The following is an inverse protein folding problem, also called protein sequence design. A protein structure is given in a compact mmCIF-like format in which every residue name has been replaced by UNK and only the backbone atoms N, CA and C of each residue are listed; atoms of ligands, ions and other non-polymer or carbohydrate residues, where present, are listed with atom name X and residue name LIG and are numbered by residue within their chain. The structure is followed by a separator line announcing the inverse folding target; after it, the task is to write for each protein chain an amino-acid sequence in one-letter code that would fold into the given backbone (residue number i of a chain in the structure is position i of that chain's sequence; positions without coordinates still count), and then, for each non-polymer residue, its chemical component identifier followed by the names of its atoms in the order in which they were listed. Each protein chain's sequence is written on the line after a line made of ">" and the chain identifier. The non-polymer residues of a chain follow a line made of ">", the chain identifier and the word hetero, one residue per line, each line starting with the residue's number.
data_IF_363969104807
#
_entry.id   IF_363969104807
#
_cell.length_a   1.000
_cell.length_b   1.000
_cell.length_c   1.000
_cell.angle_alpha   90.00
_cell.angle_beta   90.00
_cell.angle_gamma   90.00
#
_symmetry.space_group_name_H-M   'P 1'
#
loop_
_entity.id
_entity.type
_entity.pdbx_description
1 polymer ?
#
# COMPACT_ATOMS: atom_id res chain seq x y z
N UNK A 1 40.87 -24.57 -11.23
CA UNK A 1 39.81 -24.94 -11.68
C UNK A 1 38.45 -25.35 -10.79
N UNK A 2 39.16 -25.59 -9.24
CA UNK A 2 37.97 -26.10 -8.35
C UNK A 2 36.83 -25.13 -7.64
N UNK A 3 37.87 -24.10 -7.19
CA UNK A 3 37.13 -22.99 -6.53
C UNK A 3 35.31 -22.20 -7.45
N UNK A 4 35.19 -22.40 -8.48
CA UNK A 4 34.13 -21.91 -8.82
C UNK A 4 32.82 -22.87 -8.60
N UNK A 5 33.01 -24.04 -8.66
CA UNK A 5 31.56 -25.00 -8.57
C UNK A 5 31.74 -24.82 -6.84
N UNK A 6 32.01 -25.17 -5.96
CA UNK A 6 31.91 -24.93 -4.68
C UNK A 6 31.54 -24.03 -4.16
N UNK A 7 31.95 -22.44 -4.71
CA UNK A 7 31.24 -21.38 -4.13
C UNK A 7 30.13 -21.58 -4.65
N UNK A 8 29.48 -21.76 -5.52
CA UNK A 8 28.48 -21.65 -6.28
C UNK A 8 27.13 -22.32 -5.39
N UNK A 9 27.35 -23.66 -4.86
CA UNK A 9 26.94 -24.67 -4.08
C UNK A 9 26.66 -23.85 -2.97
N UNK A 10 27.62 -23.01 -1.84
CA UNK A 10 27.22 -22.18 -0.65
C UNK A 10 25.86 -21.15 -1.02
N UNK A 11 26.35 -21.07 -2.57
CA UNK A 11 25.37 -19.56 -2.52
C UNK A 11 23.93 -20.51 -2.55
N UNK A 12 23.51 -21.68 -2.77
CA UNK A 12 22.28 -22.33 -2.78
C UNK A 12 21.65 -22.88 -1.81
N UNK A 13 22.13 -22.39 -0.67
CA UNK A 13 22.09 -22.94 0.58
C UNK A 13 22.13 -22.22 1.54
N UNK A 14 20.84 -22.07 2.63
CA UNK A 14 21.42 -21.47 3.94
C UNK A 14 20.93 -22.66 4.97
N UNK A 15 21.45 -22.86 5.97
CA UNK A 15 20.85 -23.89 7.28
C UNK A 15 21.11 -23.51 8.62
N UNK A 16 20.21 -23.65 9.41
CA UNK A 16 20.13 -23.20 10.56
C UNK A 16 20.12 -24.22 11.36
N UNK A 17 20.94 -24.21 12.37
CA UNK A 17 21.21 -25.31 13.37
C UNK A 17 21.37 -24.82 14.79
N UNK A 18 20.20 -25.90 15.52
CA UNK A 18 19.80 -25.91 17.06
C UNK A 18 20.57 -27.07 17.64
N UNK A 19 21.61 -26.67 18.75
CA UNK A 19 21.98 -27.26 19.57
C UNK A 19 22.64 -28.94 19.01
N UNK A 20 23.14 -28.23 17.33
CA UNK A 20 24.16 -29.26 16.87
C UNK A 20 23.35 -30.18 15.83
N UNK A 21 21.65 -30.00 15.65
CA UNK A 21 20.55 -30.48 14.74
C UNK A 21 20.46 -29.55 14.05
N UNK A 22 20.01 -29.82 12.70
CA UNK A 22 19.95 -29.22 11.53
C UNK A 22 18.07 -28.73 12.34
N UNK A 23 17.57 -27.66 12.05
CA UNK A 23 16.05 -27.09 11.97
C UNK A 23 15.43 -26.69 10.96
N UNK A 24 16.10 -25.85 9.91
CA UNK A 24 15.75 -25.26 9.19
C UNK A 24 17.11 -25.31 7.77
N UNK A 25 16.83 -26.11 6.58
CA UNK A 25 16.91 -25.56 5.08
C UNK A 25 16.37 -24.54 4.34
N UNK A 26 17.44 -23.63 3.65
CA UNK A 26 16.65 -22.67 2.84
C UNK A 26 17.37 -23.24 1.50
N UNK A 27 16.36 -23.73 0.42
CA UNK A 27 17.58 -23.98 -0.97
C UNK A 27 17.09 -23.09 -2.18
N UNK A 28 18.13 -22.34 -2.44
CA UNK A 28 17.84 -21.15 -3.69
C UNK A 28 18.04 -21.67 -5.13
N UNK A 29 17.15 -21.77 -6.35
CA UNK A 29 17.73 -22.00 -7.64
C UNK A 29 17.54 -20.61 -8.13
N UNK A 30 18.27 -20.21 -8.83
CA UNK A 30 18.68 -19.22 -10.06
C UNK A 30 18.68 -19.44 -11.43
N UNK A 31 18.39 -18.01 -12.26
CA UNK A 31 18.84 -18.15 -13.53
C UNK A 31 19.74 -18.00 -14.06
N UNK A 32 20.89 -17.68 -15.37
CA UNK A 32 22.02 -17.76 -15.65
C UNK A 32 22.44 -16.30 -15.67
N UNK A 33 22.06 -15.25 -15.02
CA UNK A 33 21.79 -13.67 -14.85
C UNK A 33 22.16 -13.87 -13.16
N UNK A 34 21.41 -14.36 -12.48
CA UNK A 34 21.82 -14.77 -11.17
C UNK A 34 20.99 -14.32 -10.20
N UNK A 35 19.78 -13.98 -10.69
CA UNK A 35 17.87 -13.70 -10.15
C UNK A 35 17.77 -14.78 -9.49
N UNK A 36 17.40 -14.51 -8.70
CA UNK A 36 16.39 -15.86 -8.07
C UNK A 36 15.34 -16.12 -7.94
N UNK A 37 14.86 -17.34 -8.87
CA UNK A 37 14.24 -18.18 -9.12
C UNK A 37 12.76 -18.46 -8.41
N UNK A 38 13.43 -19.33 -7.00
CA UNK A 38 12.87 -20.29 -5.93
C UNK A 38 13.57 -20.17 -4.66
N UNK A 39 12.54 -19.92 -3.78
CA UNK A 39 13.45 -20.05 -2.29
C UNK A 39 12.59 -21.47 -1.82
N UNK A 40 12.76 -22.35 -1.63
CA UNK A 40 12.37 -23.53 -0.66
C UNK A 40 12.84 -23.93 0.81
N UNK A 41 11.69 -23.61 1.42
CA UNK A 41 11.99 -23.55 2.87
C UNK A 41 11.57 -24.70 3.28
N UNK A 42 12.63 -25.77 4.13
CA UNK A 42 12.26 -27.11 4.98
C UNK A 42 12.52 -26.97 6.07
N UNK A 43 11.58 -27.30 7.15
CA UNK A 43 11.92 -27.30 8.86
C UNK A 43 10.78 -26.74 9.35
N UNK A 44 11.14 -26.16 10.16
CA UNK A 44 9.87 -25.42 11.34
C UNK A 44 8.44 -25.31 10.29
N UNK A 45 8.45 -24.46 9.51
CA UNK A 45 7.69 -24.04 8.94
C UNK A 45 7.94 -24.11 7.22
N UNK A 46 7.71 -25.71 6.56
CA UNK A 46 7.85 -25.58 4.79
C UNK A 46 7.17 -25.05 4.22
N UNK A 47 7.82 -23.65 3.35
CA UNK A 47 6.85 -22.93 2.34
C UNK A 47 8.41 -22.57 0.89
N UNK A 48 7.40 -22.55 -0.15
CA UNK A 48 8.28 -22.39 -1.41
C UNK A 48 7.69 -21.39 -2.07
N UNK A 49 8.83 -19.98 -2.27
CA UNK A 49 8.38 -18.91 -2.76
C UNK A 49 9.18 -18.96 -4.36
N UNK A 50 8.04 -18.66 -5.64
CA UNK A 50 8.36 -18.58 -6.57
C UNK A 50 8.73 -17.03 -7.14
N UNK A 51 9.77 -16.90 -7.55
CA UNK A 51 10.12 -15.24 -8.51
C UNK A 51 10.51 -15.21 -10.39
N UNK A 52 9.32 -14.66 -10.71
CA UNK A 52 9.51 -13.90 -12.12
C UNK A 52 10.13 -12.87 -12.82
N UNK A 53 10.77 -12.61 -13.48
CA UNK A 53 11.39 -11.86 -14.17
C UNK A 53 11.04 -11.59 -15.86
N UNK A 54 9.62 -10.98 -15.91
CA UNK A 54 8.97 -11.12 -17.46
C UNK A 54 9.72 -10.17 -18.04
N UNK A 55 10.35 -8.95 -17.54
CA UNK A 55 10.19 -7.75 -18.47
C UNK A 55 11.58 -7.26 -19.32
N UNK A 56 11.24 -7.61 -20.77
CA UNK A 56 12.19 -8.02 -21.85
C UNK A 56 12.98 -6.87 -22.01
N UNK A 57 13.00 -5.76 -21.36
CA UNK A 57 14.24 -4.64 -20.97
C UNK A 57 15.05 -4.72 -19.91
N UNK A 58 14.52 -5.45 -19.15
CA UNK A 58 15.00 -5.28 -17.51
C UNK A 58 15.10 -6.29 -16.98
N UNK A 59 16.18 -7.34 -17.68
CA UNK A 59 16.00 -8.57 -17.17
C UNK A 59 16.53 -9.08 -15.88
N UNK A 60 16.72 -8.45 -14.98
CA UNK A 60 16.62 -8.54 -13.44
C UNK A 60 15.85 -7.58 -12.81
N UNK A 61 14.55 -7.33 -13.25
CA UNK A 61 13.24 -6.45 -12.77
C UNK A 61 12.66 -8.04 -12.54
N UNK A 62 12.29 -7.86 -11.11
CA UNK A 62 11.70 -8.77 -10.50
C UNK A 62 10.09 -8.22 -10.87
N UNK A 63 9.29 -9.10 -11.38
CA UNK A 63 7.94 -9.10 -12.15
C UNK A 63 6.85 -9.40 -11.33
N UNK A 64 7.15 -10.80 -10.64
CA UNK A 64 6.16 -11.34 -9.23
C UNK A 64 6.74 -12.20 -8.44
N UNK A 65 6.08 -12.35 -7.28
CA UNK A 65 6.56 -13.59 -6.45
C UNK A 65 5.05 -14.19 -6.29
N UNK A 66 5.34 -15.51 -6.45
CA UNK A 66 4.06 -16.37 -6.14
C UNK A 66 2.78 -16.58 -7.20
N UNK A 67 3.34 -15.90 -7.84
CA UNK A 67 2.33 -15.69 -9.48
C UNK A 67 1.34 -14.08 -8.78
N UNK A 68 1.92 -13.02 -7.64
CA UNK A 68 1.32 -11.80 -7.85
C UNK A 68 2.12 -11.02 -8.11
N UNK A 69 1.59 -10.21 -9.16
CA UNK A 69 2.19 -9.12 -9.56
C UNK A 69 2.99 -7.93 -9.34
N UNK A 70 3.89 -7.32 -9.44
CA UNK A 70 4.53 -5.97 -8.82
C UNK A 70 4.35 -4.84 -9.60
N UNK A 71 4.26 -3.91 -9.68
CA UNK A 71 3.89 -2.44 -10.78
C UNK A 71 5.25 -1.35 -10.34
N UNK A 72 5.61 -1.13 -11.34
CA UNK A 72 6.64 -0.21 -10.98
C UNK A 72 7.01 1.39 -11.94
N UNK A 73 7.26 2.29 -10.85
CA UNK A 73 7.25 3.81 -11.73
C UNK A 73 8.64 3.84 -12.78
N UNK A 74 8.44 4.73 -13.63
CA UNK A 74 9.18 5.21 -14.66
C UNK A 74 11.27 4.84 -14.00
N UNK A 75 11.12 4.92 -12.79
CA UNK A 75 12.62 5.21 -12.21
C UNK A 75 12.83 3.27 -11.77
N UNK A 76 12.02 2.54 -11.65
CA UNK A 76 11.83 1.28 -11.67
C UNK A 76 11.64 0.79 -10.06
N UNK A 77 11.16 1.93 -9.21
CA UNK A 77 10.46 1.45 -7.70
C UNK A 77 9.22 1.25 -7.62
N UNK A 78 9.00 0.15 -7.08
CA UNK A 78 8.07 -0.75 -6.59
C UNK A 78 6.53 -0.04 -6.19
N UNK A 79 5.72 0.43 -7.26
CA UNK A 79 4.27 0.87 -6.44
C UNK A 79 3.24 0.38 -6.41
N UNK A 80 3.37 -1.16 -6.31
CA UNK A 80 1.79 -2.02 -6.24
C UNK A 80 2.56 -3.06 -6.13
N UNK A 81 2.03 -4.22 -4.88
CA UNK A 81 2.20 -5.27 -4.69
C UNK A 81 0.46 -5.81 -4.26
N UNK A 82 0.12 -6.49 -5.21
CA UNK A 82 -1.47 -6.70 -4.97
C UNK A 82 -2.04 -8.09 -5.87
N UNK A 83 -2.97 -8.45 -4.77
CA UNK A 83 -3.31 -9.99 -5.60
C UNK A 83 -5.04 -9.81 -6.19
N UNK A 84 -4.93 -9.22 -7.44
CA UNK A 84 -6.20 -8.93 -8.09
C UNK A 84 -6.77 -7.71 -6.80
N UNK A 85 -7.76 -8.25 -6.38
CA UNK A 85 -8.50 -6.41 -5.25
C UNK A 85 -7.93 -6.27 -4.40
N UNK A 86 -7.25 -7.62 -3.43
CA UNK A 86 -6.30 -7.65 -2.68
C UNK A 86 -5.19 -6.92 -2.40
N UNK A 87 -4.89 -5.42 -1.79
CA UNK A 87 -3.74 -4.38 -1.77
C UNK A 87 -2.96 -5.51 -0.29
N UNK A 88 -1.94 -5.76 -0.92
CA UNK A 88 -0.84 -6.50 -0.30
C UNK A 88 0.14 -5.39 0.50
N UNK A 89 0.30 -4.31 -1.02
CA UNK A 89 1.33 -2.69 -0.66
C UNK A 89 1.51 -2.51 -1.76
N UNK A 90 1.01 -1.07 -1.42
CA UNK A 90 1.11 0.81 -1.79
C UNK A 90 2.19 1.12 -1.91
N UNK A 91 3.02 1.47 -2.55
CA UNK A 91 4.13 2.54 -2.27
C UNK A 91 4.25 3.73 -2.86
N UNK A 92 4.76 4.92 -2.48
CA UNK A 92 5.00 6.08 -2.97
C UNK A 92 6.28 6.75 -2.68
N UNK A 93 7.18 7.50 -3.97
CA UNK A 93 8.21 7.44 -3.82
C UNK A 93 8.35 8.91 -4.05
N UNK A 94 9.65 9.76 -3.76
CA UNK A 94 10.41 11.03 -3.83
C UNK A 94 11.42 11.67 -4.02
N UNK A 95 11.61 12.17 -4.81
CA UNK A 95 13.08 12.36 -4.91
C UNK A 95 13.93 10.97 -5.94
N UNK A 96 13.07 10.57 -6.52
CA UNK A 96 13.68 9.79 -7.50
C UNK A 96 13.48 8.19 -6.41
N UNK A 97 14.23 7.92 -5.78
CA UNK A 97 14.30 6.77 -5.00
C UNK A 97 13.91 6.66 -3.35
N UNK A 98 13.57 7.86 -2.90
CA UNK A 98 13.07 8.02 -1.71
C UNK A 98 11.76 7.67 -1.61
N UNK A 99 11.83 6.42 -0.52
CA UNK A 99 10.30 5.84 -0.47
C UNK A 99 9.33 6.73 0.50
N UNK A 100 8.48 7.87 0.65
CA UNK A 100 7.90 8.50 1.24
C UNK A 100 6.40 8.20 2.11
N UNK A 101 5.98 6.93 1.45
CA UNK A 101 4.80 6.06 1.95
C UNK A 101 5.08 4.11 1.58
N UNK A 102 4.22 3.42 2.64
CA UNK A 102 3.48 2.20 2.42
C UNK A 102 2.48 2.42 3.44
N UNK A 103 1.79 1.50 2.28
CA UNK A 103 0.49 1.15 2.47
C UNK A 103 -0.20 -0.08 2.62
N UNK A 104 -0.62 -0.70 3.47
CA UNK A 104 -1.29 -2.41 3.60
C UNK A 104 -2.58 -2.38 4.20
N UNK A 105 -3.27 -2.77 3.44
CA UNK A 105 -4.87 -3.12 3.91
C UNK A 105 -4.73 -3.63 5.58
N UNK A 106 -5.60 -3.71 6.50
CA UNK A 106 -4.99 -4.60 7.70
C UNK A 106 -6.54 -5.35 7.75
N UNK A 107 -7.28 -4.79 7.49
CA UNK A 107 -8.83 -5.24 6.97
C UNK A 107 -9.78 -4.42 6.31
N UNK A 108 -11.09 -4.82 6.05
CA UNK A 108 -11.88 -4.35 4.91
C UNK A 108 -12.38 -2.45 5.44
N UNK A 109 -11.66 -1.94 6.88
CA UNK A 109 -12.43 -0.45 7.15
C UNK A 109 -10.92 0.23 7.04
N UNK A 110 -9.97 -0.59 7.57
CA UNK A 110 -8.31 0.03 8.15
C UNK A 110 -7.68 -0.42 7.50
N UNK A 111 -6.41 0.64 7.11
CA UNK A 111 -5.29 0.20 6.26
C UNK A 111 -3.67 0.57 7.69
N UNK A 112 -2.91 -0.06 7.23
CA UNK A 112 -1.31 0.29 8.32
C UNK A 112 -0.87 1.46 6.94
N UNK A 113 -0.10 2.43 7.61
CA UNK A 113 0.09 3.22 7.12
C UNK A 113 1.79 3.60 7.30
N UNK A 114 2.34 3.65 6.85
CA UNK A 114 3.98 4.09 7.17
C UNK A 114 4.51 5.42 6.31
N UNK A 115 4.58 6.17 6.94
CA UNK A 115 5.48 7.92 6.56
C UNK A 115 6.90 7.60 6.83
N UNK A 116 7.54 7.81 5.63
CA UNK A 116 8.95 8.13 6.14
C UNK A 116 9.63 9.71 5.83
N UNK A 117 10.36 10.68 6.15
CA UNK A 117 11.26 11.77 6.01
C UNK A 117 12.46 11.78 6.03
N UNK A 118 12.74 12.21 5.19
CA UNK A 118 14.45 12.09 5.09
C UNK A 118 15.00 13.76 5.02
N UNK A 119 15.93 14.19 4.73
CA UNK A 119 16.93 15.27 5.17
C UNK A 119 17.41 15.67 4.02
N UNK A 120 18.03 16.94 3.67
CA UNK A 120 18.28 17.15 2.49
C UNK A 120 19.79 16.65 1.87
N UNK A 121 20.30 15.62 2.74
CA UNK A 121 21.24 14.72 1.97
C UNK A 121 20.78 13.13 1.34
N UNK A 122 19.63 12.99 2.09
CA UNK A 122 18.76 12.00 1.74
C UNK A 122 18.69 10.93 2.40
N UNK A 123 19.33 11.10 3.93
CA UNK A 123 19.02 10.12 5.22
C UNK A 123 17.91 10.46 5.90
N UNK A 124 17.37 8.95 6.07
CA UNK A 124 15.79 9.21 6.69
C UNK A 124 15.99 9.22 7.79
N UNK A 125 15.63 10.66 8.26
CA UNK A 125 14.87 11.36 9.39
C UNK A 125 14.64 10.21 10.64
N UNK A 126 12.92 10.06 9.57
CA UNK A 126 11.77 9.60 10.68
C UNK A 126 11.15 8.09 9.68
N UNK A 127 10.29 7.42 10.57
CA UNK A 127 9.45 6.49 10.29
C UNK A 127 8.60 6.52 11.74
N UNK A 128 7.15 6.94 10.76
CA UNK A 128 5.54 6.87 11.50
C UNK A 128 4.54 5.85 10.91
N UNK A 129 4.34 5.21 11.83
CA UNK A 129 3.61 4.20 11.55
C UNK A 129 1.86 4.43 12.23
N UNK A 130 0.82 4.80 11.32
CA UNK A 130 -0.07 5.13 11.63
C UNK A 130 -1.55 3.92 11.09
N UNK A 131 -2.44 3.44 12.32
CA UNK A 131 -3.66 2.77 11.62
C UNK A 131 -4.54 4.00 10.84
N UNK A 132 -4.70 3.98 9.72
CA UNK A 132 -6.15 4.74 9.27
C UNK A 132 -7.34 4.02 8.81
N UNK A 133 -8.76 4.76 9.12
CA UNK A 133 -10.08 4.17 8.72
C UNK A 133 -10.28 4.41 7.20
N UNK A 134 -10.38 3.51 6.53
CA UNK A 134 -10.60 3.54 4.97
C UNK A 134 -12.52 3.47 5.31
N UNK A 135 -13.28 2.97 6.24
CA UNK A 135 -14.60 3.24 6.45
C UNK A 135 -15.16 4.74 5.73
N UNK A 136 -15.91 4.61 4.51
CA UNK A 136 -16.70 5.68 3.88
C UNK A 136 -17.61 6.07 4.93
N UNK A 137 -17.34 7.56 5.47
CA UNK A 137 -18.39 8.34 6.18
C UNK A 137 -19.57 8.48 5.51
N UNK A 138 -20.67 8.15 5.85
CA UNK A 138 -21.96 8.27 5.28
C UNK A 138 -22.37 9.46 4.56
N UNK A 139 -22.54 10.22 3.70
CA UNK A 139 -22.89 11.20 2.88
C UNK A 139 -24.77 11.22 3.46
N UNK A 140 -25.27 12.71 3.69
CA UNK A 140 -26.29 13.19 3.35
C UNK A 140 -26.73 14.16 2.82
N UNK A 141 -27.92 14.40 1.84
CA UNK A 141 -27.84 15.36 1.10
C UNK A 141 -29.73 15.98 2.15
N UNK A 142 -28.55 17.22 2.30
CA UNK A 142 -29.37 18.00 2.86
C UNK A 142 -30.16 19.60 2.09
N UNK A 143 -31.91 19.57 2.31
CA UNK A 143 -32.15 20.63 1.63
C UNK A 143 -32.72 21.78 1.72
N UNK A 144 -32.58 22.74 1.77
CA UNK A 144 -33.13 24.21 2.40
C UNK A 144 -34.46 24.31 1.30
N UNK A 145 -36.00 24.41 1.86
CA UNK A 145 -37.12 24.64 0.88
C UNK A 145 -37.85 25.37 1.73
N UNK A 146 -38.27 26.61 0.79
CA UNK A 146 -39.23 27.98 0.96
C UNK A 146 -40.68 27.27 0.65
N UNK A 147 -41.59 27.73 0.76
CA UNK A 147 -42.98 27.38 0.38
C UNK A 147 -43.25 25.83 -0.35
N UNK A 148 -42.43 24.83 -0.40
CA UNK A 148 -42.12 23.78 -0.84
C UNK A 148 -41.36 23.73 -2.14
N UNK A 149 -40.57 25.29 -2.52
CA UNK A 149 -39.70 25.47 -3.17
C UNK A 149 -38.08 24.94 -2.68
N UNK A 150 -37.29 24.26 -3.19
CA UNK A 150 -35.76 23.97 -3.02
C UNK A 150 -35.53 25.52 -3.17
N UNK A 151 -34.34 26.05 -2.22
CA UNK A 151 -33.84 26.70 -1.94
C UNK A 151 -32.14 26.77 -1.85
N UNK A 152 -31.64 26.12 -1.79
CA UNK A 152 -30.54 25.07 -1.35
C UNK A 152 -30.48 23.92 -1.76
N UNK A 153 -29.44 22.90 -1.70
CA UNK A 153 -29.01 21.63 -1.37
C UNK A 153 -27.49 21.71 -0.86
N UNK A 154 -26.91 20.70 -0.20
CA UNK A 154 -25.68 20.42 0.42
C UNK A 154 -26.00 19.38 0.19
N UNK A 155 -24.47 18.85 0.29
CA UNK A 155 -24.15 17.34 0.82
C UNK A 155 -23.43 17.51 2.11
N UNK A 156 -23.45 16.66 2.84
CA UNK A 156 -22.63 16.41 4.12
C UNK A 156 -22.47 15.49 4.81
N UNK A 157 -21.33 14.99 5.74
CA UNK A 157 -20.98 13.80 6.23
C UNK A 157 -21.89 13.42 7.05
N UNK A 158 -21.83 12.16 7.83
CA UNK A 158 -22.78 11.42 8.63
C UNK A 158 -21.60 12.47 10.18
N UNK A 159 -22.75 13.04 11.27
CA UNK A 159 -22.57 14.00 12.01
C UNK A 159 -22.10 15.24 11.95
N UNK A 160 -22.35 15.64 10.65
CA UNK A 160 -22.09 17.17 10.05
C UNK A 160 -22.91 17.77 10.88
N UNK A 161 -22.12 19.72 11.77
CA UNK A 161 -23.13 20.02 12.61
C UNK A 161 -23.49 21.18 11.77
N UNK A 162 -24.96 22.04 11.14
CA UNK A 162 -25.01 22.81 10.58
C UNK A 162 -24.59 23.91 11.09
N UNK A 163 -23.83 24.89 10.38
CA UNK A 163 -23.15 26.13 10.76
C UNK A 163 -24.07 27.14 10.43
N UNK A 164 -24.25 28.66 10.61
CA UNK A 164 -25.17 29.74 10.15
C UNK A 164 -24.54 30.25 8.91
N UNK A 165 -22.84 29.92 8.60
CA UNK A 165 -22.72 30.27 6.86
C UNK A 165 -23.47 28.63 5.60
N UNK A 166 -24.19 27.82 6.14
CA UNK A 166 -25.00 26.78 5.76
C UNK A 166 -25.86 27.20 5.35
N UNK A 167 -26.79 27.94 6.32
CA UNK A 167 -28.65 28.28 5.62
C UNK A 167 -28.15 29.45 4.30
N UNK A 168 -29.13 29.08 3.18
CA UNK A 168 -29.51 30.59 2.65
C UNK A 168 -30.12 31.41 2.87
N UNK A 169 -29.91 32.57 2.49
CA UNK A 169 -31.05 33.10 2.84
C UNK A 169 -32.27 33.75 1.99
N UNK A 170 -32.81 33.46 3.56
CA UNK A 170 -34.36 33.22 3.40
C UNK A 170 -35.02 34.17 2.70
N UNK A 171 -36.19 33.80 1.61
CA UNK A 171 -36.40 34.34 0.16
C UNK A 171 -37.36 35.44 0.94
N UNK A 172 -37.31 36.70 0.46
CA UNK A 172 -38.28 37.56 0.75
C UNK A 172 -39.77 37.35 0.80
N UNK A 173 -40.88 37.12 1.34
CA UNK A 173 -42.00 37.53 1.14
C UNK A 173 -43.01 38.60 1.99
N UNK A 174 -43.55 38.84 0.92
CA UNK A 174 -44.69 40.28 1.29
C UNK A 174 -45.12 40.26 2.35
N UNK A 175 -45.17 41.03 3.51
CA UNK A 175 -45.91 40.99 4.80
C UNK A 175 -45.48 39.76 5.94
N UNK A 176 -44.67 39.25 5.87
CA UNK A 176 -43.78 38.23 6.47
C UNK A 176 -42.61 38.53 7.14
N UNK A 177 -41.98 37.77 8.52
CA UNK A 177 -40.59 37.75 8.20
C UNK A 177 -40.07 36.27 8.47
N UNK A 178 -39.03 35.35 7.77
CA UNK A 178 -39.05 34.19 7.99
C UNK A 178 -37.72 33.76 8.82
N UNK A 179 -37.49 32.78 8.85
CA UNK A 179 -36.34 32.08 9.80
C UNK A 179 -35.94 30.55 9.18
N UNK A 180 -34.96 30.02 9.17
CA UNK A 180 -34.82 28.64 8.98
C UNK A 180 -35.19 27.92 10.37
N UNK A 181 -35.47 27.18 10.38
CA UNK A 181 -36.06 26.19 11.66
C UNK A 181 -35.76 24.94 10.99
#
# INVERSE_FOLDING_TARGET
>A
ALSSAASDVYKRQAIRYENGEEVDRWTYSYDTAGNILSEDHEGTASEVHEYAYEDGRWGDLLTSVDGIDLEYDGSGNPTLYANGTELLWSMEWQNGRQLSRATTERDSTTEDVLDFAYDANGIRTSKTYTVRSTAQIPEYTVTFKADGTTVKTMTVEDGYVLKDSDYPTVPAKSGYSGAWR
#
